data_IF_377432830443
#
_entry.id   IF_377432830443
#
_cell.length_a   1.000
_cell.length_b   1.000
_cell.length_c   1.000
_cell.angle_alpha   90.00
_cell.angle_beta   90.00
_cell.angle_gamma   90.00
#
_symmetry.space_group_name_H-M   'P 1'
#
loop_
_entity.id
_entity.type
_entity.pdbx_description
1 polymer ?
#
# COMPACT_ATOMS: atom_id res chain seq x y z
N UNK A 1 -10.46 9.87 13.38
CA UNK A 1 -9.24 9.49 12.73
C UNK A 1 -9.90 8.55 11.46
N UNK A 2 -10.82 7.90 11.73
CA UNK A 2 -11.62 7.34 10.10
C UNK A 2 -11.57 7.91 8.94
N UNK A 3 -11.81 9.63 9.03
CA UNK A 3 -12.20 11.07 8.04
C UNK A 3 -10.97 10.97 7.46
N UNK A 4 -9.72 10.99 8.45
CA UNK A 4 -8.27 11.41 8.05
C UNK A 4 -7.63 10.33 7.28
N UNK A 5 -7.74 9.49 7.33
CA UNK A 5 -7.46 8.09 6.53
C UNK A 5 -8.27 8.28 5.19
N UNK A 6 -9.05 8.27 5.19
CA UNK A 6 -10.21 8.18 4.22
C UNK A 6 -9.79 9.47 3.47
N UNK A 7 -9.71 10.87 3.57
CA UNK A 7 -9.09 11.81 3.13
C UNK A 7 -7.79 11.71 2.67
N UNK A 8 -6.69 11.02 3.57
CA UNK A 8 -5.48 10.73 2.85
C UNK A 8 -5.70 9.60 1.44
N UNK A 9 -6.69 8.23 1.24
CA UNK A 9 -6.59 7.55 0.43
C UNK A 9 -7.34 8.28 -1.11
N UNK A 10 -8.22 9.21 -0.42
CA UNK A 10 -8.40 10.17 -1.74
C UNK A 10 -7.37 10.84 -1.65
N UNK A 11 -6.67 11.60 -1.52
CA UNK A 11 -5.70 12.51 -2.15
C UNK A 11 -4.21 11.33 -2.98
N UNK A 12 -4.36 10.43 -2.38
CA UNK A 12 -3.77 9.68 -2.96
C UNK A 12 -4.27 8.63 -4.65
N UNK A 13 -5.24 8.65 -4.69
CA UNK A 13 -5.86 8.14 -5.56
C UNK A 13 -6.17 9.34 -6.42
N UNK A 14 -5.97 10.22 -6.25
CA UNK A 14 -5.76 11.67 -7.18
C UNK A 14 -4.70 11.45 -7.71
N UNK A 15 -3.50 11.84 -6.56
CA UNK A 15 -2.48 11.61 -6.72
C UNK A 15 -1.56 10.23 -8.06
N UNK A 16 -2.52 9.06 -7.71
CA UNK A 16 -1.81 8.24 -8.79
C UNK A 16 -2.48 8.30 -10.22
N UNK A 17 -4.02 8.84 -10.23
CA UNK A 17 -4.26 8.81 -11.37
C UNK A 17 -3.94 10.26 -11.68
N UNK A 18 -3.06 11.36 -11.32
CA UNK A 18 -2.16 12.36 -12.35
C UNK A 18 -1.00 12.11 -12.59
N UNK A 19 -0.26 10.39 -12.16
CA UNK A 19 1.13 9.96 -12.78
C UNK A 19 0.90 9.34 -13.08
N UNK A 20 0.21 8.66 -13.41
CA UNK A 20 -0.47 7.17 -14.19
C UNK A 20 -0.90 7.08 -15.41
N UNK A 21 -0.74 6.57 -16.78
CA UNK A 21 -1.62 7.05 -17.84
C UNK A 21 -3.07 5.88 -17.91
N UNK A 22 -3.93 6.30 -16.74
CA UNK A 22 -5.24 5.35 -16.74
C UNK A 22 -5.86 5.78 -18.19
N UNK A 23 -5.92 6.31 -18.79
CA UNK A 23 -6.97 6.97 -20.42
C UNK A 23 -6.42 5.98 -21.45
N UNK A 24 -5.11 4.85 -21.14
CA UNK A 24 -4.93 3.77 -22.22
C UNK A 24 -4.72 2.86 -21.81
N UNK A 25 -5.16 2.32 -20.38
CA UNK A 25 -4.83 1.60 -19.35
C UNK A 25 -6.36 0.99 -19.76
N UNK A 26 -6.62 -0.69 -19.52
CA UNK A 26 -8.06 -1.11 -19.86
C UNK A 26 -7.75 -2.43 -18.62
N UNK A 27 -7.09 -2.81 -18.08
CA UNK A 27 -6.85 -3.62 -17.35
C UNK A 27 -5.80 -3.10 -15.93
N UNK A 28 -5.90 -2.89 -14.97
CA UNK A 28 -5.28 -2.54 -13.55
C UNK A 28 -5.11 -3.51 -12.80
N UNK A 29 -4.27 -3.26 -11.88
CA UNK A 29 -4.25 -4.57 -11.11
C UNK A 29 -3.60 -4.02 -9.60
N UNK A 30 -4.10 -4.03 -8.60
CA UNK A 30 -3.64 -3.62 -7.35
C UNK A 30 -3.41 -4.82 -6.59
N UNK A 31 -1.94 -4.71 -6.19
CA UNK A 31 -1.15 -6.00 -5.47
C UNK A 31 -1.46 -5.18 -4.06
N UNK A 32 -2.49 -6.13 -2.92
CA UNK A 32 -2.62 -5.97 -0.81
C UNK A 32 -3.17 -4.67 -1.84
N UNK A 33 -4.54 -5.28 -1.77
CA UNK A 33 -5.65 -4.54 -1.58
C UNK A 33 -6.47 -4.14 -0.29
N UNK A 34 -5.82 -4.95 0.53
CA UNK A 34 -6.59 -4.73 1.59
C UNK A 34 -8.29 -5.37 1.78
N UNK A 35 -8.75 -3.88 2.35
CA UNK A 35 -10.00 -3.95 2.69
C UNK A 35 -11.43 -2.83 1.69
N UNK A 36 -9.93 -2.51 0.73
CA UNK A 36 -10.04 -1.20 -0.46
C UNK A 36 -10.49 0.05 -0.14
N UNK A 37 -8.94 0.35 1.06
CA UNK A 37 -9.22 1.76 1.29
C UNK A 37 -8.58 2.44 0.10
N UNK A 38 -7.65 2.08 -0.68
CA UNK A 38 -7.48 2.88 -1.69
C UNK A 38 -8.38 2.44 -2.88
N UNK A 39 -8.69 1.10 -2.99
CA UNK A 39 -9.37 0.81 -4.34
C UNK A 39 -10.32 1.39 -4.70
N UNK A 40 -10.99 1.71 -3.37
CA UNK A 40 -12.54 2.18 -3.99
C UNK A 40 -12.52 3.84 -4.25
N UNK A 41 -11.73 4.70 -3.60
CA UNK A 41 -11.76 6.10 -4.20
C UNK A 41 -11.08 5.77 -5.49
N UNK A 42 -9.97 4.99 -6.05
CA UNK A 42 -9.48 4.87 -7.12
C UNK A 42 -10.32 4.50 -8.36
N UNK A 43 -10.93 3.30 -7.94
CA UNK A 43 -12.24 3.07 -9.31
C UNK A 43 -13.25 4.54 -9.38
N UNK A 44 -13.69 5.36 -8.27
CA UNK A 44 -14.47 6.24 -8.59
C UNK A 44 -13.65 7.69 -9.24
N UNK A 45 -11.99 7.61 -9.30
CA UNK A 45 -11.67 8.40 -9.57
C UNK A 45 -11.69 8.11 -11.46
N UNK A 46 -10.69 7.26 -11.56
CA UNK A 46 -10.59 6.12 -12.74
C UNK A 46 -11.76 6.03 -13.74
N UNK A 47 -13.20 5.99 -13.26
CA UNK A 47 -14.13 5.92 -13.40
C UNK A 47 -14.55 6.96 -14.75
N UNK A 48 -14.47 8.06 -13.96
CA UNK A 48 -14.45 9.78 -14.85
C UNK A 48 -13.87 9.48 -15.32
N UNK A 49 -12.44 9.28 -15.81
CA UNK A 49 -11.65 9.42 -17.40
C UNK A 49 -12.14 8.05 -17.76
N UNK A 50 -12.21 6.76 -18.13
CA UNK A 50 -12.51 5.87 -18.62
C UNK A 50 -13.67 4.67 -17.78
N UNK A 51 -14.51 4.94 -18.27
CA UNK A 51 -16.23 3.83 -17.71
C UNK A 51 -15.90 2.63 -17.87
N UNK A 52 -14.61 1.11 -19.00
CA UNK A 52 -15.16 0.23 -19.63
C UNK A 52 -13.72 -0.30 -18.65
N UNK A 53 -12.48 0.65 -17.65
CA UNK A 53 -11.40 0.05 -16.38
C UNK A 53 -11.94 -0.73 -15.72
N UNK A 54 -10.75 -2.27 -15.82
CA UNK A 54 -11.21 -3.40 -14.79
C UNK A 54 -10.24 -3.29 -14.00
N UNK A 55 -10.55 -3.16 -12.47
CA UNK A 55 -9.40 -3.46 -11.28
C UNK A 55 -9.11 -4.45 -11.14
N UNK A 56 -8.36 -5.49 -11.20
CA UNK A 56 -7.99 -6.62 -10.07
C UNK A 56 -7.35 -6.57 -8.75
N UNK A 57 -8.36 -6.68 -7.95
CA UNK A 57 -7.86 -5.96 -6.47
C UNK A 57 -7.18 -7.67 -5.99
N UNK A 58 -6.18 -7.44 -5.62
CA UNK A 58 -4.96 -9.18 -5.56
C UNK A 58 -4.82 -8.70 -4.22
N UNK A 59 -5.09 -9.37 -3.12
CA UNK A 59 -4.89 -9.73 -1.47
C UNK A 59 -4.50 -11.29 -1.11
N UNK A 60 -3.52 -11.95 -0.35
CA UNK A 60 -4.35 -13.06 0.88
C UNK A 60 -5.54 -13.00 1.81
N UNK A 61 -6.23 -13.96 1.80
CA UNK A 61 -7.41 -14.35 2.64
C UNK A 61 -7.00 -14.85 3.72
N UNK A 62 -5.67 -15.17 4.50
CA UNK A 62 -5.44 -15.78 5.78
C UNK A 62 -4.58 -15.05 6.28
N UNK A 63 -4.25 -15.60 7.79
CA UNK A 63 -3.68 -15.28 8.79
C UNK A 63 -4.37 -13.90 9.19
N UNK A 64 -3.44 -12.73 8.98
CA UNK A 64 -3.60 -11.53 9.76
C UNK A 64 -4.58 -10.56 8.61
N UNK A 65 -4.78 -10.87 7.29
CA UNK A 65 -5.99 -10.41 6.67
C UNK A 65 -6.90 -11.48 6.13
N UNK A 66 -7.02 -12.18 7.07
CA UNK A 66 -8.51 -13.22 7.29
C UNK A 66 -9.93 -11.97 7.34
N UNK A 67 -10.92 -12.19 6.39
CA UNK A 67 -11.94 -11.25 6.32
C UNK A 67 -11.69 -10.24 5.59
N UNK A 68 -10.70 -9.72 4.86
CA UNK A 68 -10.40 -8.63 4.28
C UNK A 68 -10.69 -8.63 3.56
N UNK A 69 -11.25 -9.90 2.34
CA UNK A 69 -12.16 -9.72 0.99
C UNK A 69 -13.87 -9.53 1.43
N UNK A 70 -14.33 -9.62 2.43
CA UNK A 70 -15.50 -9.48 3.00
C UNK A 70 -15.91 -8.16 3.38
N UNK A 71 -14.91 -7.63 3.84
CA UNK A 71 -15.18 -6.18 4.39
C UNK A 71 -15.10 -5.36 2.77
N UNK A 72 -13.77 -5.66 1.56
CA UNK A 72 -14.20 -5.35 0.30
C UNK A 72 -15.36 -5.46 -0.29
N UNK A 73 -15.67 -6.77 -0.47
CA UNK A 73 -16.96 -7.14 -1.27
C UNK A 73 -18.01 -6.24 -0.65
N UNK A 74 -18.53 -6.06 0.53
CA UNK A 74 -19.25 -5.43 0.97
C UNK A 74 -19.37 -3.80 0.80
N UNK A 75 -18.36 -3.34 1.08
CA UNK A 75 -17.75 -1.70 0.37
C UNK A 75 -18.07 -1.66 -0.74
N UNK A 76 -17.77 -2.28 -1.77
CA UNK A 76 -17.73 -2.56 -3.26
C UNK A 76 -19.30 -2.83 -3.49
N UNK A 77 -20.14 -3.40 -3.08
CA UNK A 77 -21.64 -3.61 -2.97
C UNK A 77 -22.27 -2.72 -2.47
N UNK A 78 -21.82 -1.75 -1.28
CA UNK A 78 -22.65 -0.26 -0.80
C UNK A 78 -22.53 0.62 -1.69
N UNK A 79 -21.22 0.89 -2.28
CA UNK A 79 -20.73 2.17 -3.25
C UNK A 79 -20.79 1.39 -4.71
N UNK A 80 -21.44 0.66 -4.82
CA UNK A 80 -22.15 -0.15 -6.12
C UNK A 80 -20.90 -0.14 -7.78
N UNK A 81 -19.82 -0.56 -6.87
CA UNK A 81 -18.34 -0.78 -7.37
C UNK A 81 -18.19 -2.46 -8.20
N UNK A 82 -18.95 -3.11 -7.33
CA UNK A 82 -18.69 -4.63 -7.69
C UNK A 82 -18.71 -5.22 -9.29
N UNK A 83 -19.08 -4.24 -10.36
CA UNK A 83 -19.11 -4.35 -11.13
C UNK A 83 -17.95 -3.91 -12.18
N UNK A 84 -16.73 -3.33 -11.19
CA UNK A 84 -15.17 -2.53 -11.95
C UNK A 84 -14.40 -3.12 -11.04
N UNK A 85 -14.31 -4.04 -10.01
CA UNK A 85 -13.34 -4.46 -9.06
C UNK A 85 -13.56 -5.72 -9.44
N UNK A 86 -12.38 -6.47 -9.36
CA UNK A 86 -12.62 -8.12 -9.14
C UNK A 86 -11.56 -8.27 -8.52
N UNK A 87 -12.01 -9.00 -7.35
CA UNK A 87 -11.17 -9.18 -6.15
C UNK A 87 -10.59 -10.42 -6.11
N UNK A 88 -9.09 -10.78 -6.25
CA UNK A 88 -8.39 -11.83 -5.98
C UNK A 88 -8.09 -12.65 -5.13
N UNK A 89 -8.06 -13.80 -4.80
CA UNK A 89 -7.54 -14.41 -3.91
C UNK A 89 -5.84 -14.67 -3.92
N UNK A 90 -5.17 -14.26 -4.05
CA UNK A 90 -3.79 -14.60 -4.40
C UNK A 90 -2.52 -13.67 -3.85
N UNK A 91 -1.44 -14.96 -3.81
CA UNK A 91 0.09 -14.17 -3.14
C UNK A 91 0.32 -13.99 -4.03
N UNK A 92 0.80 -12.50 -3.99
CA UNK A 92 1.71 -11.96 -5.05
C UNK A 92 3.09 -12.19 -5.16
N UNK A 93 3.51 -13.12 -4.59
CA UNK A 93 4.97 -13.35 -5.00
C UNK A 93 4.69 -14.67 -5.72
N UNK A 94 3.30 -15.24 -6.28
CA UNK A 94 3.20 -16.40 -6.86
C UNK A 94 1.38 -16.24 -7.57
N UNK A 95 1.78 -14.93 -8.88
CA UNK A 95 0.06 -14.79 -9.56
C UNK A 95 0.22 -15.62 -10.36
N UNK A 96 -0.15 -16.84 -10.35
CA UNK A 96 -0.05 -18.19 -11.47
C UNK A 96 -1.66 -17.56 -12.14
N UNK A 97 -2.57 -17.41 -11.46
CA UNK A 97 -3.50 -17.26 -12.35
C UNK A 97 -3.78 -15.80 -13.37
N UNK A 98 -2.85 -14.86 -13.21
CA UNK A 98 -3.06 -14.24 -14.01
C UNK A 98 -1.61 -13.85 -14.91
N UNK A 99 -2.40 -13.83 -16.19
CA UNK A 99 -1.48 -13.87 -17.53
C UNK A 99 -0.65 -13.23 -17.65
N UNK A 100 0.87 -13.81 -18.46
CA UNK A 100 1.66 -12.96 -18.60
C UNK A 100 1.45 -11.24 -19.87
N UNK A 101 1.57 -10.26 -19.26
CA UNK A 101 1.67 -9.15 -20.25
C UNK A 101 0.21 -9.24 -20.43
N UNK A 102 -0.41 -9.10 -19.38
CA UNK A 102 -1.99 -9.11 -19.45
C UNK A 102 -2.45 -7.60 -18.56
N UNK A 103 -1.83 -7.12 -18.20
CA UNK A 103 -1.92 -5.99 -16.60
C UNK A 103 -1.32 -4.94 -17.55
N UNK A 104 -2.33 -3.83 -17.64
CA UNK A 104 -1.61 -2.01 -18.10
C UNK A 104 -1.07 -1.23 -17.31
N UNK A 105 -1.41 -1.15 -16.03
CA UNK A 105 -0.74 -0.87 -14.70
C UNK A 105 -1.03 -1.23 -13.32
N UNK A 106 0.31 -1.81 -13.19
CA UNK A 106 0.81 -2.40 -11.36
C UNK A 106 0.62 -0.84 -10.65
N UNK A 107 -0.43 -1.28 -9.14
CA UNK A 107 -0.20 -0.45 -8.44
C UNK A 107 0.35 -0.77 -7.00
N UNK A 108 0.68 -0.93 -6.17
CA UNK A 108 0.66 -1.15 -4.56
C UNK A 108 0.76 0.03 -3.52
N UNK A 109 0.19 -0.15 -2.26
CA UNK A 109 0.80 0.82 -1.24
C UNK A 109 0.42 0.11 -0.18
N UNK A 110 1.94 0.48 0.59
CA UNK A 110 2.40 -0.24 2.22
C UNK A 110 1.75 -1.97 1.45
N UNK A 111 2.56 -2.42 1.35
CA UNK A 111 2.70 -4.05 0.77
C UNK A 111 3.89 -4.18 0.68
N UNK A 112 5.00 -3.51 0.43
CA UNK A 112 6.43 -3.83 0.78
C UNK A 112 7.43 -4.14 1.90
N UNK A 113 6.83 -3.76 3.22
CA UNK A 113 6.67 -3.91 4.61
C UNK A 113 6.16 -4.98 4.69
N UNK A 114 5.09 -5.14 4.09
CA UNK A 114 4.49 -7.36 4.71
C UNK A 114 5.40 -8.25 4.13
N UNK A 115 6.82 -8.17 3.54
CA UNK A 115 7.27 -8.68 2.51
C UNK A 115 8.79 -9.09 2.94
N UNK A 116 9.39 -10.22 3.56
CA UNK A 116 10.65 -10.06 3.62
C UNK A 116 11.47 -10.43 2.24
N UNK A 117 12.67 -9.63 1.79
CA UNK A 117 13.83 -9.51 1.10
C UNK A 117 13.18 -10.38 -0.16
N UNK A 118 13.21 -12.03 0.11
CA UNK A 118 13.28 -13.05 -0.83
C UNK A 118 11.42 -12.55 -1.54
N UNK A 119 10.69 -12.40 -0.59
CA UNK A 119 9.51 -12.50 -0.76
C UNK A 119 9.15 -10.83 -2.05
N UNK A 120 9.74 -10.29 -1.49
CA UNK A 120 10.00 -8.91 -2.23
C UNK A 120 10.46 -8.92 -4.03
N UNK A 121 11.72 -9.90 -3.93
CA UNK A 121 12.23 -10.12 -5.30
C UNK A 121 11.55 -10.84 -5.76
N UNK A 122 10.49 -11.95 -5.15
CA UNK A 122 8.96 -12.74 -6.18
C UNK A 122 8.22 -11.69 -6.29
N UNK A 123 7.88 -10.96 -5.78
CA UNK A 123 6.79 -9.76 -5.96
C UNK A 123 6.87 -8.93 -7.11
N UNK A 124 8.17 -8.44 -7.11
CA UNK A 124 8.56 -7.32 -8.59
C UNK A 124 8.54 -8.27 -9.21
N UNK A 125 9.48 -9.41 -9.66
CA UNK A 125 9.34 -10.60 -10.29
C UNK A 125 8.07 -10.43 -11.10
N UNK A 126 6.84 -11.07 -10.19
CA UNK A 126 5.73 -11.53 -10.67
C UNK A 126 5.07 -9.93 -11.37
N UNK A 127 5.05 -8.91 -11.34
CA UNK A 127 4.74 -7.30 -11.44
C UNK A 127 5.49 -7.54 -12.94
N UNK A 128 6.77 -7.56 -13.23
CA UNK A 128 7.37 -7.33 -13.91
C UNK A 128 6.73 -8.68 -15.33
N UNK A 129 6.50 -10.02 -15.01
CA UNK A 129 5.94 -10.87 -15.87
C UNK A 129 4.37 -10.54 -16.30
N UNK A 130 3.65 -9.89 -15.34
CA UNK A 130 2.09 -9.57 -15.75
C UNK A 130 1.89 -8.30 -16.28
N UNK A 131 2.90 -7.40 -16.15
CA UNK A 131 2.79 -5.98 -16.47
C UNK A 131 3.31 -6.05 -18.28
N UNK A 132 2.02 -5.68 -19.25
CA UNK A 132 2.78 -5.60 -20.68
C UNK A 132 3.68 -4.79 -20.76
N UNK A 133 4.36 -5.05 -22.11
CA UNK A 133 5.46 -3.97 -22.85
C UNK A 133 5.31 -2.58 -22.83
N UNK A 134 6.25 -1.74 -22.40
CA UNK A 134 5.81 -0.26 -22.41
C UNK A 134 4.50 0.79 -21.66
N UNK A 135 4.27 -0.53 -20.41
CA UNK A 135 3.47 -0.42 -18.90
C UNK A 135 3.98 0.19 -18.11
N UNK A 136 3.31 0.61 -16.78
CA UNK A 136 3.89 1.55 -15.41
C UNK A 136 3.21 0.63 -14.32
N UNK A 137 4.38 0.61 -13.47
CA UNK A 137 3.91 0.40 -12.01
C UNK A 137 4.29 1.84 -11.13
N UNK A 138 3.45 1.60 -9.86
CA UNK A 138 3.41 2.45 -9.07
C UNK A 138 3.54 1.59 -7.87
N UNK A 139 4.62 1.70 -6.88
CA UNK A 139 4.19 1.78 -5.49
C UNK A 139 4.63 2.79 -4.20
N UNK A 140 3.67 2.77 -3.29
CA UNK A 140 3.48 3.56 -2.41
C UNK A 140 4.07 2.87 -0.84
N UNK A 141 5.30 3.73 -0.44
CA UNK A 141 5.62 3.23 1.18
C UNK A 141 5.63 4.05 2.20
N UNK A 142 5.54 3.97 3.37
CA UNK A 142 5.78 5.16 3.75
C UNK A 142 7.38 5.27 4.21
N UNK A 143 7.82 6.63 4.61
CA UNK A 143 9.42 6.93 4.19
C UNK A 143 9.58 6.21 6.11
N UNK A 144 10.71 5.38 6.04
CA UNK A 144 11.21 4.91 6.96
C UNK A 144 12.12 5.66 7.45
N UNK A 145 12.56 7.07 7.30
CA UNK A 145 13.15 7.74 7.87
C UNK A 145 12.17 9.03 8.56
N UNK A 146 12.13 9.19 9.94
CA UNK A 146 11.29 10.48 10.39
C UNK A 146 12.05 11.41 10.59
N UNK A 147 11.25 12.26 10.10
CA UNK A 147 11.56 14.26 10.33
C UNK A 147 11.44 14.48 11.20
N UNK A 148 10.67 14.13 12.60
CA UNK A 148 10.14 14.61 13.98
C UNK A 148 9.88 13.53 15.10
N UNK A 149 10.08 13.75 16.22
CA UNK A 149 9.62 12.98 17.04
C UNK A 149 8.00 12.25 16.72
N UNK A 150 7.25 12.81 16.44
CA UNK A 150 5.88 12.20 16.30
C UNK A 150 5.89 11.35 15.27
N UNK A 151 6.66 11.04 13.68
CA UNK A 151 7.05 10.44 13.06
C UNK A 151 7.77 9.05 13.58
N UNK A 152 8.98 9.22 14.47
CA UNK A 152 9.57 8.34 15.21
C UNK A 152 8.89 7.50 15.61
N UNK A 153 7.84 8.18 16.23
CA UNK A 153 6.96 6.89 17.20
C UNK A 153 5.84 6.41 16.64
N UNK A 154 5.90 6.52 15.30
CA UNK A 154 4.56 5.94 14.25
C UNK A 154 5.86 5.00 14.03
N UNK A 155 7.33 4.55 13.17
CA UNK A 155 7.55 4.01 12.83
C UNK A 155 8.03 3.15 13.95
N UNK A 156 8.96 3.38 14.65
CA UNK A 156 8.84 2.34 15.90
C UNK A 156 7.72 1.35 16.32
N UNK A 157 6.73 2.14 16.72
CA UNK A 157 5.27 1.34 16.82
C UNK A 157 5.42 0.40 15.93
N UNK A 158 5.28 0.08 14.91
CA UNK A 158 4.92 -0.90 13.63
C UNK A 158 6.14 -1.74 14.23
N UNK A 159 7.26 -1.50 14.36
CA UNK A 159 7.73 -2.30 14.78
C UNK A 159 7.80 -3.71 16.45
N UNK A 160 6.98 -2.87 16.63
CA UNK A 160 6.74 -3.44 18.08
C UNK A 160 4.71 -3.99 18.02
N UNK A 161 5.01 -3.98 16.85
CA UNK A 161 2.90 -4.95 16.43
C UNK A 161 3.32 -6.18 16.73
N UNK A 162 2.35 -6.73 17.98
CA UNK A 162 1.73 -8.38 18.49
C UNK A 162 1.82 -9.15 17.16
N UNK A 163 0.60 -8.38 16.31
CA UNK A 163 0.11 -8.98 15.52
C UNK A 163 0.95 -9.93 14.31
N UNK A 164 2.52 -9.60 14.30
CA UNK A 164 3.46 -10.50 13.44
C UNK A 164 3.15 -11.55 14.62
N UNK A 165 3.14 -12.65 14.17
CA UNK A 165 2.85 -14.02 15.18
C UNK A 165 4.36 -14.89 14.36
N UNK A 166 5.37 -14.06 13.81
CA UNK A 166 6.70 -14.41 13.76
C UNK A 166 7.21 -13.40 14.32
N UNK A 167 8.36 -12.87 15.26
CA UNK A 167 9.01 -12.18 15.66
C UNK A 167 9.85 -11.58 13.88
N UNK A 168 9.35 -10.69 13.34
CA UNK A 168 9.57 -10.35 12.34
C UNK A 168 11.60 -9.60 13.04
N UNK A 169 12.64 -10.78 12.78
CA UNK A 169 13.93 -10.56 12.75
C UNK A 169 14.07 -9.32 12.73
N UNK A 170 14.00 -8.66 11.64
CA UNK A 170 14.02 -7.03 10.56
C UNK A 170 12.71 -6.59 10.25
N UNK A 171 11.85 -5.67 10.90
CA UNK A 171 10.86 -5.24 10.26
C UNK A 171 11.75 -4.65 8.98
N UNK A 172 11.49 -4.78 7.98
CA UNK A 172 12.13 -4.28 6.72
C UNK A 172 11.30 -3.40 5.69
N UNK A 173 10.97 -1.70 6.37
CA UNK A 173 10.71 -1.05 5.56
C UNK A 173 11.89 -1.11 4.80
N UNK A 174 11.61 -1.08 3.16
CA UNK A 174 12.65 -0.85 2.21
C UNK A 174 12.63 0.61 1.99
N UNK A 175 14.09 1.43 2.28
CA UNK A 175 14.52 2.18 1.51
C UNK A 175 14.02 2.60 -0.30
N UNK A 176 13.73 3.62 -0.29
CA UNK A 176 13.33 3.77 -2.08
C UNK A 176 13.97 3.44 -2.91
N UNK A 177 15.52 4.02 -2.38
CA UNK A 177 16.93 3.66 -3.15
C UNK A 177 16.90 2.21 -3.13
N UNK A 178 16.86 1.35 -2.49
CA UNK A 178 16.89 -0.27 -2.36
C UNK A 178 15.65 -0.90 -3.12
N UNK A 179 14.72 -0.11 -3.13
CA UNK A 179 13.49 -0.73 -4.04
C UNK A 179 13.91 -0.35 -5.59
N UNK A 180 14.52 0.96 -5.79
CA UNK A 180 14.71 0.81 -6.96
C UNK A 180 15.71 0.27 -7.82
N UNK A 181 16.39 -0.21 -6.75
CA UNK A 181 17.83 -1.01 -7.42
C UNK A 181 17.12 -1.90 -7.52
N UNK A 182 16.39 -3.01 -6.64
CA UNK A 182 15.39 -4.08 -7.11
C UNK A 182 14.64 -4.42 -8.22
N UNK A 183 13.59 -3.11 -8.68
CA UNK A 183 13.06 -2.73 -9.69
C UNK A 183 14.35 -2.62 -11.07
N UNK A 184 14.94 -2.24 -11.24
CA UNK A 184 16.51 -2.20 -12.06
C UNK A 184 16.88 -3.34 -12.42
N UNK A 185 16.66 -3.91 -11.50
CA UNK A 185 17.31 -5.58 -11.61
C UNK A 185 16.44 -6.30 -12.15
N UNK A 186 15.24 -6.51 -11.97
CA UNK A 186 14.14 -7.24 -12.45
C UNK A 186 14.04 -6.74 -13.71
N UNK A 187 14.24 -5.72 -14.32
CA UNK A 187 14.21 -5.02 -15.94
C UNK A 187 13.45 -3.89 -16.04
N UNK A 188 12.90 -3.28 -14.69
CA UNK A 188 12.32 -2.17 -14.94
C UNK A 188 12.90 -0.90 -15.69
N UNK A 189 12.12 0.19 -16.40
CA UNK A 189 13.17 1.37 -16.74
C UNK A 189 12.77 3.19 -16.21
N UNK A 190 13.09 3.63 -16.73
CA UNK A 190 12.65 5.37 -16.02
C UNK A 190 12.00 5.38 -14.64
N UNK A 191 12.67 4.63 -13.69
CA UNK A 191 12.09 4.55 -12.13
C UNK A 191 12.52 6.09 -11.83
N UNK A 192 11.52 6.49 -11.20
CA UNK A 192 11.09 7.70 -10.39
C UNK A 192 10.89 7.72 -9.42
N UNK A 193 11.39 8.73 -8.15
CA UNK A 193 10.58 8.54 -6.65
C UNK A 193 9.77 9.69 -6.80
N UNK A 194 8.53 10.16 -6.05
CA UNK A 194 7.95 11.54 -5.82
C UNK A 194 7.09 11.28 -4.21
N UNK A 195 6.94 12.06 -3.46
CA UNK A 195 6.97 12.10 -2.43
C UNK A 195 4.99 12.60 -2.16
N UNK A 196 4.24 11.96 -1.23
CA UNK A 196 3.19 12.88 -1.07
C UNK A 196 2.91 12.03 0.59
N UNK A 197 2.50 13.78 0.92
CA UNK A 197 2.64 14.13 2.02
C UNK A 197 1.27 12.95 2.42
N UNK A 198 0.98 12.62 3.73
CA UNK A 198 -0.27 12.12 4.25
C UNK A 198 -0.86 12.80 5.32
N UNK A 199 -0.46 13.78 5.92
CA UNK A 199 -1.44 14.45 6.58
C UNK A 199 -1.97 14.10 7.88
N UNK A 200 -1.30 13.02 8.28
CA UNK A 200 -1.95 12.45 9.19
C UNK A 200 -1.59 12.34 10.47
N UNK A 201 -2.50 13.13 11.22
CA UNK A 201 -1.26 13.66 12.75
C UNK A 201 -2.64 13.60 13.78
N UNK A 202 -2.32 13.07 15.29
CA UNK A 202 -2.65 12.43 16.03
C UNK A 202 -2.12 13.05 17.40
N UNK A 203 -3.57 13.57 18.19
CA UNK A 203 -3.43 13.13 19.49
C UNK A 203 -3.02 12.37 20.13
N UNK A 204 -2.20 13.02 21.57
CA UNK A 204 -2.70 11.95 22.72
C UNK A 204 -3.28 10.45 22.72
N UNK A 205 -4.74 10.81 22.95
CA UNK A 205 -6.13 9.77 23.44
C UNK A 205 -6.46 9.30 22.07
N UNK A 206 -5.80 9.96 20.53
CA UNK A 206 -5.83 9.43 19.38
C UNK A 206 -5.52 8.08 19.13
N UNK A 207 -4.01 8.71 19.12
CA UNK A 207 -2.83 7.94 19.19
C UNK A 207 -2.76 6.53 19.75
N UNK A 208 -2.33 6.89 21.09
CA UNK A 208 -2.91 5.53 22.18
C UNK A 208 -4.02 4.77 21.78
N UNK A 209 -5.53 5.01 21.31
CA UNK A 209 -6.19 4.33 20.67
C UNK A 209 -6.09 3.36 19.47
N UNK A 210 -5.00 4.48 19.08
CA UNK A 210 -4.52 3.52 17.34
C UNK A 210 -3.71 2.62 17.78
N UNK A 211 -2.62 2.77 18.42
CA UNK A 211 -1.43 1.73 18.81
C UNK A 211 -2.39 0.23 19.34
N UNK A 212 -3.50 1.22 20.20
CA UNK A 212 -3.90 -0.31 20.48
C UNK A 212 -4.86 -1.18 19.29
N UNK A 213 -4.97 -0.44 18.59
CA UNK A 213 -6.05 -1.00 17.21
C UNK A 213 -5.15 -1.67 16.15
N UNK A 214 -3.80 -1.04 16.74
CA UNK A 214 -2.50 -1.85 15.69
C UNK A 214 -1.67 -2.90 16.63
N UNK A 215 -2.71 -3.21 17.29
CA UNK A 215 -2.01 -4.50 18.92
C UNK A 215 -0.58 -4.54 19.28
N UNK A 216 0.05 -2.93 19.31
CA UNK A 216 1.29 -2.64 19.50
C UNK A 216 1.67 -2.94 20.90
N UNK A 217 2.77 -3.28 21.22
CA UNK A 217 2.83 -3.78 22.73
C UNK A 217 2.81 -2.97 23.25
N UNK A 218 2.02 -3.23 24.50
CA UNK A 218 1.91 -2.63 25.73
C UNK A 218 3.27 -1.69 26.42
N UNK A 219 4.02 -2.37 26.75
CA UNK A 219 5.15 -1.83 26.81
C UNK A 219 5.83 -0.82 26.17
N UNK A 220 6.00 -0.86 25.18
CA UNK A 220 6.35 0.15 23.90
C UNK A 220 5.29 1.32 24.33
N UNK A 221 3.74 1.32 24.28
CA UNK A 221 3.23 2.10 24.50
C UNK A 221 3.43 3.03 25.73
N UNK A 222 3.61 2.08 26.97
CA UNK A 222 4.18 2.63 28.34
C UNK A 222 5.01 3.50 28.29
N UNK A 223 6.46 2.93 27.92
CA UNK A 223 7.46 3.46 28.00
C UNK A 223 7.74 5.36 27.24
N UNK A 224 6.60 5.27 25.85
CA UNK A 224 6.64 6.14 25.48
C UNK A 224 5.63 7.20 25.62
N UNK A 225 4.62 7.20 26.64
CA UNK A 225 3.21 7.34 27.12
C UNK A 225 3.97 8.88 26.64
N UNK A 226 4.86 9.42 28.11
CA UNK A 226 5.33 10.94 27.78
C UNK A 226 5.40 11.52 26.40
N UNK A 227 6.28 10.96 25.45
CA UNK A 227 6.39 11.52 24.53
C UNK A 227 5.28 11.48 23.17
N UNK A 228 4.30 10.68 23.48
CA UNK A 228 2.92 10.40 22.62
C UNK A 228 2.23 11.41 23.62
N UNK A 229 2.36 12.00 24.45
CA UNK A 229 1.89 13.12 25.14
C UNK A 229 2.27 14.41 24.72
N UNK A 230 3.31 14.66 24.56
CA UNK A 230 4.24 15.50 24.15
C UNK A 230 3.83 15.82 22.60
N UNK A 231 4.30 15.35 22.13
CA UNK A 231 4.57 15.61 20.46
C UNK A 231 3.56 14.64 19.67
N UNK A 232 2.55 13.62 20.03
CA UNK A 232 1.29 13.18 19.25
C UNK A 232 2.05 11.77 18.69
N UNK A 233 1.27 11.97 17.33
CA UNK A 233 1.44 10.80 16.60
C UNK A 233 1.24 11.40 15.33
N UNK A 234 2.17 11.25 14.12
CA UNK A 234 2.69 11.88 12.98
C UNK A 234 2.87 10.46 11.72
N UNK A 235 1.92 10.38 11.06
CA UNK A 235 2.31 9.21 10.15
C UNK A 235 3.49 10.53 8.65
N UNK A 236 4.86 9.48 9.17
CA UNK A 236 5.52 10.15 7.72
C UNK A 236 5.23 10.33 6.16
N UNK A 237 5.48 11.14 5.43
CA UNK A 237 5.19 10.75 3.72
C UNK A 237 5.31 9.61 3.48
N UNK A 238 4.90 9.26 2.42
CA UNK A 238 4.68 8.30 1.57
C UNK A 238 6.06 8.54 0.36
N UNK A 239 7.25 7.33 0.01
CA UNK A 239 8.00 7.38 -1.62
C UNK A 239 6.86 6.55 -1.93
N UNK A 240 6.66 7.39 -3.34
CA UNK A 240 5.83 6.81 -4.35
C UNK A 240 6.69 6.57 -5.37
N UNK A 241 7.46 4.94 -5.81
CA UNK A 241 7.94 4.57 -6.87
C UNK A 241 7.13 4.68 -8.02
N UNK A 242 7.68 5.03 -8.99
CA UNK A 242 6.69 5.05 -10.49
C UNK A 242 7.82 4.38 -11.41
N UNK A 243 7.36 3.40 -12.55
CA UNK A 243 8.59 2.60 -13.51
C UNK A 243 7.77 2.36 -14.33
N UNK A 244 8.63 1.75 -15.45
CA UNK A 244 8.30 0.84 -16.57
C UNK A 244 9.16 -0.25 -17.25
N UNK A 245 7.78 -1.10 -17.65
CA UNK A 245 8.48 -2.28 -17.93
C UNK A 245 8.75 -1.69 -19.80
N UNK A 246 9.81 -2.11 -20.27
CA UNK A 246 10.30 -1.73 -21.46
C UNK A 246 10.21 -3.23 -22.55
#
# INVERSE_FOLDING_TARGET
MEKAFSLMYERLASFLVNNLDFRRASVVLEAGCGKGQLTIPLVKKVRKIKKDLRIIAVDISSGPYEGNFDVLKRNLQEEKLQGFVLPVNCDVRDMKSIKNESVDIVFSNELFCDLDRDGLLKAIGEFYRILKPNCQMAHGELSPVPENEAQRLVIEANAYSLETTQPRPEWFSPFSDEVAAMLHEAGFKNITTQYFETNIKMDYETGIRKLEQWNTDPEFIKKNSSNIREFGLEFPMEHIIFCEKR
#
